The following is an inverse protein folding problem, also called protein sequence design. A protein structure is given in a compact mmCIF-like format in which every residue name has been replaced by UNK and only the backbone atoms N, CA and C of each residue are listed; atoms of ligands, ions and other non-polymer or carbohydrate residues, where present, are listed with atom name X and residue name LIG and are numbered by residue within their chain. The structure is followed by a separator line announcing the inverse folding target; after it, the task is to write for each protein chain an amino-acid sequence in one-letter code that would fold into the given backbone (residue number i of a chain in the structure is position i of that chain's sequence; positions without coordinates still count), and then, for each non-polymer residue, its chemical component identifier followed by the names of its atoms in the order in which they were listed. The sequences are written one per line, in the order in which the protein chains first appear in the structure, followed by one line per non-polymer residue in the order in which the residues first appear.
data_IF_091833158757
#
_entry.id   IF_091833158757
#
_cell.length_a   1.000
_cell.length_b   1.000
_cell.length_c   1.000
_cell.angle_alpha   90.00
_cell.angle_beta   90.00
_cell.angle_gamma   90.00
#
_symmetry.space_group_name_H-M   'P 1'
#
loop_
_entity.id
_entity.type
_entity.pdbx_description
1 polymer ?
#
# COMPACT_ATOMS: atom_id res chain seq x y z
N UNK A 1 45.69 -6.93 12.46
CA UNK A 1 43.92 -6.90 12.78
C UNK A 1 43.18 -6.30 11.58
N UNK A 2 44.08 -4.98 10.96
CA UNK A 2 42.84 -4.09 10.36
C UNK A 2 42.84 -4.47 9.19
N UNK A 3 43.56 -4.91 8.04
CA UNK A 3 43.69 -5.53 7.04
C UNK A 3 42.85 -6.76 7.11
N UNK A 4 42.85 -7.77 7.91
CA UNK A 4 41.78 -8.60 8.08
C UNK A 4 40.02 -8.47 8.27
N UNK A 5 40.13 -7.27 8.90
CA UNK A 5 39.05 -6.86 8.94
C UNK A 5 38.70 -5.91 7.51
N UNK A 6 39.38 -5.28 6.73
CA UNK A 6 38.90 -4.64 5.53
C UNK A 6 38.84 -5.83 4.33
N UNK A 7 39.69 -6.43 4.52
CA UNK A 7 39.21 -7.54 3.63
C UNK A 7 37.82 -8.52 3.25
N UNK A 8 37.51 -8.89 4.98
CA UNK A 8 36.32 -9.30 5.03
C UNK A 8 35.23 -8.58 4.98
N UNK A 9 35.25 -7.45 4.82
CA UNK A 9 34.35 -6.16 4.25
C UNK A 9 34.09 -6.19 3.21
N UNK A 10 35.24 -6.02 2.05
CA UNK A 10 35.35 -5.89 1.02
C UNK A 10 34.69 -7.57 0.23
N UNK A 11 34.84 -8.34 0.98
CA UNK A 11 34.58 -9.49 0.85
C UNK A 11 32.85 -9.98 0.90
N UNK A 12 32.45 -9.26 1.58
CA UNK A 12 30.88 -8.88 1.89
C UNK A 12 30.23 -8.33 0.78
N UNK A 13 30.94 -7.03 0.38
CA UNK A 13 30.48 -6.21 -0.69
C UNK A 13 30.63 -7.00 -1.94
N UNK A 14 31.54 -7.44 -2.43
CA UNK A 14 31.36 -8.43 -3.50
C UNK A 14 30.55 -9.29 -3.39
N UNK A 15 30.30 -10.19 -2.30
CA UNK A 15 29.15 -11.08 -2.56
C UNK A 15 28.04 -10.89 -2.16
N UNK A 16 27.60 -8.85 -2.48
CA UNK A 16 26.11 -8.25 -2.04
C UNK A 16 26.13 -7.99 -3.50
N UNK A 17 27.52 -7.79 -4.80
CA UNK A 17 27.52 -7.07 -6.07
C UNK A 17 27.38 -8.62 -6.62
N UNK A 18 27.18 -9.89 -6.72
CA UNK A 18 27.68 -11.05 -7.68
C UNK A 18 25.90 -12.10 -7.81
N UNK A 19 25.22 -10.65 -7.17
CA UNK A 19 23.23 -11.55 -7.19
C UNK A 19 23.10 -11.03 -8.87
N UNK A 20 23.03 -11.84 -9.61
CA UNK A 20 22.26 -11.95 -11.09
C UNK A 20 20.99 -11.35 -11.20
N UNK A 21 21.04 -9.85 -11.95
CA UNK A 21 20.23 -9.37 -12.23
C UNK A 21 19.35 -9.90 -13.48
N UNK A 22 18.79 -11.04 -13.02
CA UNK A 22 17.41 -11.69 -13.60
C UNK A 22 16.27 -11.58 -13.43
N UNK A 23 15.76 -10.17 -13.39
CA UNK A 23 14.26 -10.23 -13.81
C UNK A 23 13.89 -10.88 -15.13
N UNK A 24 14.83 -10.82 -15.92
CA UNK A 24 14.06 -11.76 -17.12
C UNK A 24 13.81 -12.88 -16.93
N UNK A 25 14.66 -13.80 -15.86
CA UNK A 25 14.62 -15.43 -16.00
C UNK A 25 13.13 -15.75 -15.36
N UNK A 26 13.01 -14.86 -14.60
CA UNK A 26 11.80 -15.26 -13.40
C UNK A 26 10.11 -14.81 -14.16
N UNK A 27 10.53 -13.77 -15.29
CA UNK A 27 9.13 -13.27 -16.02
C UNK A 27 9.39 -14.07 -16.94
N UNK A 28 10.30 -14.79 -17.59
CA UNK A 28 10.38 -15.86 -18.61
C UNK A 28 9.64 -17.13 -18.14
N UNK A 29 9.91 -17.63 -17.20
CA UNK A 29 9.14 -18.69 -16.56
C UNK A 29 7.64 -18.74 -15.71
N UNK A 30 7.50 -17.23 -15.61
CA UNK A 30 5.78 -17.20 -15.35
C UNK A 30 5.12 -17.67 -16.20
N UNK A 31 5.82 -16.40 -17.52
CA UNK A 31 5.13 -16.24 -19.05
C UNK A 31 5.05 -18.22 -19.81
N UNK A 32 5.81 -18.96 -19.59
CA UNK A 32 5.17 -19.59 -19.85
C UNK A 32 4.21 -21.19 -19.40
N UNK A 33 3.82 -20.96 -17.71
CA UNK A 33 2.81 -21.61 -17.26
C UNK A 33 1.41 -20.88 -17.13
N UNK A 34 1.54 -19.68 -17.96
CA UNK A 34 0.44 -18.86 -18.11
C UNK A 34 -0.52 -18.73 -19.30
N UNK A 35 -0.45 -19.85 -20.12
CA UNK A 35 -0.76 -19.47 -21.26
C UNK A 35 -2.43 -19.88 -22.21
N UNK A 36 -3.20 -20.30 -20.24
CA UNK A 36 -4.56 -20.56 -21.10
C UNK A 36 -5.32 -19.64 -19.88
N UNK A 37 -4.74 -18.77 -18.86
CA UNK A 37 -5.09 -18.14 -18.08
C UNK A 37 -5.05 -16.72 -18.38
N UNK A 38 -3.87 -16.26 -19.17
CA UNK A 38 -3.79 -14.69 -19.91
C UNK A 38 -4.94 -14.72 -21.08
N UNK A 39 -5.52 -15.69 -21.95
CA UNK A 39 -6.45 -15.35 -22.71
C UNK A 39 -7.62 -15.02 -21.87
N UNK A 40 -8.11 -15.92 -20.57
CA UNK A 40 -9.25 -15.86 -20.25
C UNK A 40 -9.50 -14.15 -19.59
N UNK A 41 -7.72 -13.90 -18.74
CA UNK A 41 -7.81 -12.79 -18.14
C UNK A 41 -7.47 -11.45 -19.37
N UNK A 42 -7.60 -12.03 -19.90
CA UNK A 42 -7.28 -10.57 -21.73
C UNK A 42 -8.70 -10.24 -21.86
N UNK A 43 -9.23 -11.45 -21.99
CA UNK A 43 -11.00 -11.51 -22.44
C UNK A 43 -11.56 -11.42 -21.44
N UNK A 44 -11.33 -11.22 -19.90
CA UNK A 44 -12.07 -10.60 -19.35
C UNK A 44 -11.70 -9.08 -18.81
N UNK A 45 -10.55 -9.28 -18.80
CA UNK A 45 -10.32 -7.44 -18.95
C UNK A 45 -10.65 -6.48 -20.39
N UNK A 46 -11.03 -7.24 -21.53
CA UNK A 46 -11.15 -6.71 -22.54
C UNK A 46 -13.02 -6.50 -22.45
N UNK A 47 -13.54 -7.02 -22.12
CA UNK A 47 -15.17 -7.13 -21.48
C UNK A 47 -15.43 -6.49 -20.91
N UNK A 48 -14.54 -6.22 -19.53
CA UNK A 48 -14.68 -5.16 -18.61
C UNK A 48 -14.47 -3.63 -19.17
N UNK A 49 -13.64 -3.52 -19.52
CA UNK A 49 -13.12 -2.13 -20.16
C UNK A 49 -14.41 -1.95 -21.45
N UNK A 50 -14.83 -2.95 -22.16
CA UNK A 50 -16.19 -3.07 -22.95
C UNK A 50 -17.17 -2.30 -22.06
N UNK A 51 -17.80 -3.01 -21.07
CA UNK A 51 -18.64 -2.72 -20.46
C UNK A 51 -17.85 -1.34 -19.50
N UNK A 52 -16.84 -0.82 -19.70
CA UNK A 52 -17.07 0.53 -18.69
C UNK A 52 -16.74 1.52 -19.97
N UNK A 53 -16.55 1.52 -21.26
CA UNK A 53 -16.96 2.24 -22.33
C UNK A 53 -18.63 2.34 -22.11
N UNK A 54 -19.17 1.50 -22.08
CA UNK A 54 -20.62 1.57 -22.14
C UNK A 54 -21.00 2.42 -21.41
N UNK A 55 -20.18 2.46 -20.00
CA UNK A 55 -21.14 3.02 -18.53
C UNK A 55 -20.46 4.84 -18.51
N UNK A 56 -19.52 4.85 -19.31
CA UNK A 56 -19.16 6.63 -19.79
C UNK A 56 -20.34 7.10 -20.37
N UNK A 57 -21.12 7.00 -21.30
CA UNK A 57 -22.20 7.19 -21.90
C UNK A 57 -23.61 7.46 -20.91
N UNK A 58 -22.87 8.54 -19.82
CA UNK A 58 -23.66 8.98 -18.99
C UNK A 58 -24.75 10.10 -19.64
N UNK A 59 -25.88 9.99 -19.58
CA UNK A 59 -26.79 10.94 -19.90
C UNK A 59 -26.60 12.46 -19.47
N UNK A 60 -26.26 13.64 -19.59
CA UNK A 60 -25.59 14.66 -19.38
C UNK A 60 -26.54 15.29 -18.66
N UNK A 61 -26.50 16.21 -17.55
CA UNK A 61 -27.21 16.72 -16.53
C UNK A 61 -28.01 17.76 -17.08
N UNK A 62 -27.90 18.37 -18.57
CA UNK A 62 -28.23 19.36 -19.45
C UNK A 62 -29.34 18.83 -19.98
N UNK A 63 -29.02 17.36 -20.74
CA UNK A 63 -30.25 16.51 -21.06
C UNK A 63 -31.82 16.25 -20.07
N UNK A 64 -31.00 16.26 -18.77
CA UNK A 64 -32.49 15.76 -18.05
C UNK A 64 -33.38 17.17 -17.49
N UNK A 65 -32.36 18.11 -17.67
CA UNK A 65 -33.09 20.02 -17.91
C UNK A 65 -33.66 20.25 -18.69
N UNK A 66 -33.23 19.57 -20.03
CA UNK A 66 -33.29 19.93 -21.19
C UNK A 66 -35.13 19.16 -21.28
N UNK A 67 -35.16 17.68 -20.99
CA UNK A 67 -36.35 17.39 -20.77
C UNK A 67 -37.65 17.63 -19.75
N UNK A 68 -36.92 17.98 -18.74
CA UNK A 68 -37.68 19.31 -17.78
C UNK A 68 -38.51 20.36 -18.59
N UNK A 69 -37.96 20.85 -18.78
CA UNK A 69 -38.14 22.21 -20.08
C UNK A 69 -39.52 21.51 -20.94
N UNK A 70 -38.94 20.56 -21.63
CA UNK A 70 -39.88 19.72 -22.46
C UNK A 70 -41.19 19.35 -22.09
N UNK A 71 -40.97 18.55 -20.67
CA UNK A 71 -42.37 18.94 -19.95
C UNK A 71 -43.05 19.81 -19.55
N UNK A 72 -42.61 20.84 -18.68
CA UNK A 72 -43.41 21.86 -18.68
C UNK A 72 -43.97 22.56 -19.89
N UNK A 73 -43.52 22.72 -20.81
CA UNK A 73 -44.10 23.63 -21.98
C UNK A 73 -44.90 22.58 -22.70
N UNK A 74 -45.29 21.15 -22.49
CA UNK A 74 -46.19 20.18 -23.27
C UNK A 74 -46.95 19.92 -21.74
N UNK A 75 -46.88 20.33 -20.62
CA UNK A 75 -47.98 20.83 -19.66
C UNK A 75 -48.69 21.61 -20.04
N UNK A 76 -48.06 22.86 -20.14
CA UNK A 76 -48.66 24.09 -20.59
C UNK A 76 -49.49 24.29 -22.10
N UNK A 77 -48.97 23.31 -22.78
CA UNK A 77 -49.83 23.37 -24.43
C UNK A 77 -51.12 22.47 -24.03
N UNK A 78 -51.32 20.98 -22.87
CA UNK A 78 -52.35 20.72 -22.50
C UNK A 78 -53.59 19.94 -23.83
N UNK A 79 -52.35 19.60 -24.56
CA UNK A 79 -52.90 19.23 -26.31
C UNK A 79 -54.24 18.27 -26.09
N UNK A 80 -54.84 17.43 -25.32
CA UNK A 80 -56.47 16.92 -25.28
C UNK A 80 -57.30 17.83 -24.69
N UNK A 81 -56.57 18.96 -23.67
CA UNK A 81 -57.92 19.76 -23.19
C UNK A 81 -58.08 20.44 -24.21
N UNK A 82 -57.43 21.10 -25.09
CA UNK A 82 -57.05 21.96 -26.56
C UNK A 82 -57.67 21.24 -27.57
N UNK A 83 -57.93 20.17 -27.97
CA UNK A 83 -58.34 19.25 -29.02
C UNK A 83 -59.84 19.83 -29.25
N UNK A 84 -60.56 20.07 -27.87
CA UNK A 84 -62.37 20.27 -28.03
C UNK A 84 -62.19 21.64 -28.62
N UNK A 85 -61.54 22.60 -28.40
CA UNK A 85 -61.37 23.94 -28.49
C UNK A 85 -61.09 24.08 -30.04
N UNK A 86 -60.09 23.23 -30.17
CA UNK A 86 -59.67 22.99 -31.82
C UNK A 86 -60.88 22.58 -32.71
N UNK A 87 -61.42 21.48 -32.25
CA UNK A 87 -63.05 20.72 -33.07
C UNK A 87 -63.87 22.43 -33.47
N UNK A 88 -64.21 22.69 -32.09
CA UNK A 88 -64.98 23.88 -32.68
C UNK A 88 -64.72 25.12 -33.16
N UNK A 89 -63.64 25.79 -33.56
CA UNK A 89 -62.87 26.40 -34.46
C UNK A 89 -63.00 25.66 -35.55
N UNK A 90 -62.63 24.42 -35.83
CA UNK A 90 -62.61 23.87 -37.30
C UNK A 90 -64.12 23.91 -37.87
N UNK A 91 -64.60 23.77 -36.95
CA UNK A 91 -66.43 23.37 -37.13
C UNK A 91 -66.94 24.91 -38.02
N UNK A 92 -66.35 26.24 -36.91
CA UNK A 92 -67.05 27.21 -37.20
C UNK A 92 -66.12 27.71 -38.66
N UNK A 93 -64.81 27.67 -38.68
CA UNK A 93 -64.02 27.95 -39.76
C UNK A 93 -65.06 26.97 -41.20
N UNK A 94 -65.17 25.90 -41.20
CA UNK A 94 -66.39 25.15 -41.99
C UNK A 94 -67.60 25.85 -42.74
N UNK A 95 -68.38 26.55 -41.07
CA UNK A 95 -69.29 26.94 -41.40
C UNK A 95 -69.55 28.73 -42.06
N UNK A 96 -68.38 29.22 -41.61
CA UNK A 96 -67.65 30.53 -42.24
C UNK A 96 -67.05 30.51 -43.65
N UNK A 97 -66.39 29.16 -44.34
CA UNK A 97 -66.44 28.94 -45.74
C UNK A 97 -67.77 28.63 -46.62
N UNK A 98 -68.88 27.58 -45.87
CA UNK A 98 -69.71 27.87 -47.02
C UNK A 98 -70.15 28.79 -47.03
N UNK A 99 -70.91 29.87 -45.73
CA UNK A 99 -71.16 31.06 -45.58
C UNK A 99 -70.88 32.10 -46.95
N UNK A 100 -69.33 32.27 -46.50
CA UNK A 100 -68.98 33.46 -47.59
C UNK A 100 -68.89 33.00 -49.16
N UNK A 101 -68.72 31.46 -49.39
CA UNK A 101 -69.41 30.79 -50.66
C UNK A 101 -70.18 30.74 -51.30
N UNK A 102 -71.44 31.09 -50.52
CA UNK A 102 -72.66 31.54 -50.80
C UNK A 102 -72.95 32.96 -50.85
N UNK A 103 -72.76 33.56 -49.97
CA UNK A 103 -72.56 34.92 -50.31
C UNK A 103 -71.66 35.67 -51.34
N UNK A 104 -70.16 35.54 -52.06
CA UNK A 104 -69.79 35.56 -52.81
C UNK A 104 -70.50 35.71 -54.33
N UNK A 105 -71.17 34.02 -54.50
CA UNK A 105 -71.97 33.79 -55.55
C UNK A 105 -73.27 34.65 -55.60
N UNK A 106 -74.39 34.83 -54.37
CA UNK A 106 -75.34 36.03 -54.74
C UNK A 106 -74.63 37.27 -54.96
N UNK A 107 -73.49 37.78 -54.32
CA UNK A 107 -72.89 38.91 -54.96
C UNK A 107 -72.77 39.45 -56.39
N UNK A 108 -72.47 38.30 -56.89
CA UNK A 108 -71.82 38.09 -58.30
C UNK A 108 -72.94 37.98 -59.17
N UNK A 109 -74.28 37.73 -59.28
CA UNK A 109 -75.52 37.30 -59.73
C UNK A 109 -76.16 38.76 -59.27
N UNK A 110 -76.21 39.65 -58.47
CA UNK A 110 -76.71 40.86 -58.26
C UNK A 110 -76.08 41.70 -58.57
N UNK A 111 -74.37 41.11 -59.25
CA UNK A 111 -73.85 42.37 -59.69
C UNK A 111 -73.96 42.51 -61.38
N UNK A 112 -74.17 41.17 -61.45
CA UNK A 112 -74.45 40.81 -63.45
C UNK A 112 -75.32 41.41 -63.35
N UNK A 113 -77.10 40.93 -62.35
CA UNK A 113 -78.30 41.70 -62.57
C UNK A 113 -78.14 43.11 -62.88
N UNK A 114 -77.90 44.15 -61.98
CA UNK A 114 -77.59 45.34 -61.73
C UNK A 114 -76.71 46.01 -62.90
N UNK A 115 -75.52 44.75 -63.39
CA UNK A 115 -74.71 45.90 -65.34
C UNK A 115 -75.71 45.57 -65.84
N UNK A 116 -76.72 44.42 -66.18
CA UNK A 116 -77.42 44.30 -67.57
C UNK A 116 -78.94 45.04 -67.24
N UNK A 117 -78.95 45.90 -65.88
CA UNK A 117 -80.52 46.76 -66.15
C UNK A 117 -80.45 48.33 -66.21
N UNK A 118 -78.89 48.52 -67.30
CA UNK A 118 -78.90 49.43 -67.65
C UNK A 118 -78.54 50.90 -66.70
N UNK A 119 -78.45 50.74 -65.35
CA UNK A 119 -78.28 51.67 -64.48
C UNK A 119 -76.77 52.12 -64.21
N UNK A 120 -76.13 52.25 -65.43
CA UNK A 120 -74.80 52.35 -65.16
C UNK A 120 -74.69 54.09 -65.37
N UNK A 121 -74.04 54.60 -63.88
CA UNK A 121 -73.42 55.92 -64.18
C UNK A 121 -71.70 55.70 -64.45
N UNK A 122 -71.11 56.73 -65.49
CA UNK A 122 -69.79 56.20 -66.01
C UNK A 122 -68.70 55.67 -64.80
N UNK A 123 -68.86 56.57 -63.70
CA UNK A 123 -67.83 56.43 -63.02
C UNK A 123 -67.78 55.50 -61.74
N UNK A 124 -69.24 54.51 -61.17
CA UNK A 124 -69.46 53.39 -61.14
C UNK A 124 -68.86 52.46 -61.18
N UNK A 125 -68.52 52.45 -62.78
CA UNK A 125 -68.06 50.55 -63.66
C UNK A 125 -66.28 50.17 -62.61
N UNK A 126 -65.58 51.76 -62.77
CA UNK A 126 -63.94 51.13 -61.90
C UNK A 126 -63.82 50.96 -60.27
N UNK A 127 -64.76 51.64 -60.18
CA UNK A 127 -65.10 51.35 -58.44
C UNK A 127 -65.72 50.26 -58.04
N UNK A 128 -66.72 49.63 -58.86
CA UNK A 128 -67.04 48.32 -58.55
C UNK A 128 -66.43 47.55 -58.97
N UNK A 129 -65.77 47.58 -59.93
CA UNK A 129 -63.71 46.60 -59.89
C UNK A 129 -63.17 46.56 -58.93
N UNK A 130 -62.76 47.71 -58.21
CA UNK A 130 -62.01 47.67 -57.57
C UNK A 130 -62.40 47.50 -56.31
N UNK A 131 -63.52 47.02 -55.75
CA UNK A 131 -64.36 46.36 -54.73
C UNK A 131 -63.73 45.25 -55.25
N UNK A 132 -64.40 44.48 -56.10
CA UNK A 132 -64.47 43.09 -56.55
C UNK A 132 -62.89 42.29 -56.10
N UNK A 133 -61.88 43.23 -57.08
CA UNK A 133 -60.57 43.23 -56.68
C UNK A 133 -60.07 43.01 -54.94
N UNK A 134 -60.44 43.76 -54.56
CA UNK A 134 -60.61 43.89 -52.99
C UNK A 134 -60.60 42.22 -52.34
N UNK A 135 -62.48 42.57 -52.78
CA UNK A 135 -63.23 40.85 -52.23
C UNK A 135 -62.49 39.97 -52.72
N UNK A 136 -61.97 39.96 -53.99
CA UNK A 136 -61.33 38.52 -54.15
C UNK A 136 -59.64 38.33 -53.35
N UNK A 137 -59.25 39.57 -53.18
CA UNK A 137 -57.95 39.40 -52.16
C UNK A 137 -58.26 38.69 -50.95
N UNK A 138 -59.15 40.01 -50.35
CA UNK A 138 -59.76 39.42 -48.62
C UNK A 138 -60.03 37.81 -49.25
N UNK A 139 -60.57 37.36 -49.90
CA UNK A 139 -60.91 35.94 -49.95
C UNK A 139 -59.87 34.65 -50.01
N UNK A 140 -58.89 34.75 -50.89
CA UNK A 140 -57.81 34.69 -51.47
C UNK A 140 -56.91 34.50 -50.49
N UNK A 141 -56.93 35.63 -49.39
CA UNK A 141 -56.28 35.25 -48.14
C UNK A 141 -56.92 34.57 -47.04
N UNK A 142 -58.39 34.69 -46.53
CA UNK A 142 -59.03 34.33 -45.95
C UNK A 142 -58.61 32.33 -46.03
N UNK A 143 -58.93 31.72 -47.42
CA UNK A 143 -58.62 30.54 -47.95
C UNK A 143 -57.34 29.93 -47.89
N UNK A 144 -57.08 31.53 -47.76
CA UNK A 144 -54.96 30.31 -47.38
C UNK A 144 -55.02 30.59 -45.71
N UNK A 145 -55.27 31.65 -45.26
CA UNK A 145 -54.89 31.67 -43.81
C UNK A 145 -55.68 30.53 -43.05
N UNK A 146 -57.15 29.91 -43.74
CA UNK A 146 -57.54 28.75 -42.98
C UNK A 146 -57.56 27.59 -43.84
N UNK A 147 -56.59 27.61 -44.76
CA UNK A 147 -56.21 26.50 -45.07
C UNK A 147 -54.81 25.57 -44.68
N UNK A 148 -54.17 27.00 -43.79
CA UNK A 148 -52.53 26.38 -42.98
C UNK A 148 -53.23 26.46 -42.02
N UNK A 149 -54.00 26.90 -40.95
CA UNK A 149 -54.68 26.60 -39.62
C UNK A 149 -55.53 24.89 -39.88
N UNK A 150 -56.16 24.54 -40.71
CA UNK A 150 -56.20 23.17 -40.70
C UNK A 150 -55.47 21.91 -41.30
N UNK A 151 -54.15 22.94 -42.06
CA UNK A 151 -53.21 21.56 -42.32
C UNK A 151 -52.05 21.63 -40.49
N UNK A 152 -52.25 22.58 -39.83
CA UNK A 152 -51.65 22.52 -38.35
C UNK A 152 -52.35 22.13 -37.42
N UNK A 153 -53.56 21.88 -37.81
CA UNK A 153 -54.98 21.81 -36.59
C UNK A 153 -54.80 20.05 -37.15
N UNK A 154 -54.46 19.73 -38.24
CA UNK A 154 -54.73 18.11 -38.79
C UNK A 154 -53.26 17.56 -37.89
N UNK A 155 -52.02 18.32 -38.16
CA UNK A 155 -50.89 17.21 -37.55
C UNK A 155 -50.80 17.41 -36.10
N UNK A 156 -51.46 18.41 -35.57
CA UNK A 156 -51.55 18.69 -33.77
C UNK A 156 -52.34 17.35 -33.48
N UNK A 157 -53.83 17.01 -34.45
CA UNK A 157 -54.56 16.31 -33.86
C UNK A 157 -53.87 14.77 -33.59
N UNK A 158 -53.62 14.82 -34.99
CA UNK A 158 -53.07 13.58 -34.77
C UNK A 158 -51.69 12.75 -34.31
N UNK A 159 -51.01 13.80 -33.71
CA UNK A 159 -49.69 13.82 -33.11
C UNK A 159 -50.33 12.79 -31.90
N UNK A 160 -49.38 11.90 -31.34
CA UNK A 160 -49.59 11.07 -30.12
C UNK A 160 -48.97 11.90 -28.82
N UNK A 161 -49.92 11.62 -27.73
CA UNK A 161 -49.60 12.31 -27.23
C UNK A 161 -48.15 12.03 -25.78
N UNK A 162 -47.66 13.05 -25.93
CA UNK A 162 -46.33 12.95 -25.35
C UNK A 162 -45.91 13.40 -23.73
N UNK A 163 -46.97 13.84 -23.52
CA UNK A 163 -46.82 13.98 -22.00
C UNK A 163 -47.02 12.83 -20.90
N UNK A 164 -47.79 11.66 -21.08
CA UNK A 164 -47.62 10.81 -20.27
C UNK A 164 -46.41 10.25 -20.26
N UNK A 165 -45.73 10.23 -21.57
CA UNK A 165 -44.22 9.23 -21.42
C UNK A 165 -43.54 10.58 -21.10
N UNK A 166 -43.10 11.78 -20.71
CA UNK A 166 -42.46 12.38 -20.23
C UNK A 166 -42.26 12.29 -18.84
N UNK A 167 -44.07 12.43 -18.36
CA UNK A 167 -44.05 12.60 -17.30
C UNK A 167 -43.45 11.16 -15.88
N UNK A 168 -43.63 9.90 -16.92
CA UNK A 168 -42.75 9.20 -16.78
C UNK A 168 -41.19 8.95 -16.58
N UNK A 169 -40.73 9.54 -17.59
CA UNK A 169 -39.41 9.45 -18.58
C UNK A 169 -38.26 10.53 -17.52
N UNK A 170 -39.17 11.41 -16.78
CA UNK A 170 -37.89 12.66 -15.93
C UNK A 170 -37.77 11.56 -14.71
N UNK A 171 -38.61 11.65 -13.84
CA UNK A 171 -38.09 10.92 -12.73
C UNK A 171 -37.32 9.90 -12.86
N UNK A 172 -37.24 9.31 -13.80
CA UNK A 172 -36.89 7.66 -14.38
C UNK A 172 -35.05 8.01 -14.40
N UNK A 173 -35.41 9.06 -15.20
CA UNK A 173 -34.00 9.31 -15.79
C UNK A 173 -32.98 10.18 -15.10
N UNK A 174 -33.99 11.08 -13.87
CA UNK A 174 -33.16 11.35 -12.64
C UNK A 174 -32.40 10.49 -11.68
N UNK A 175 -33.52 9.46 -11.47
CA UNK A 175 -32.86 8.33 -10.62
C UNK A 175 -32.03 7.53 -11.62
N UNK A 176 -31.93 7.17 -12.83
CA UNK A 176 -30.71 6.78 -13.35
C UNK A 176 -29.15 7.20 -13.37
N UNK A 177 -29.20 8.47 -13.52
CA UNK A 177 -28.30 9.78 -13.58
C UNK A 177 -27.90 9.40 -11.86
N UNK A 178 -28.32 9.50 -10.54
CA UNK A 178 -28.18 9.28 -9.59
C UNK A 178 -27.69 8.49 -9.06
N UNK A 179 -28.44 7.19 -9.50
CA UNK A 179 -27.23 5.61 -9.52
C UNK A 179 -26.38 5.22 -10.37
N UNK A 180 -26.00 6.02 -11.60
CA UNK A 180 -24.50 6.30 -12.64
C UNK A 180 -23.57 6.88 -11.61
N UNK A 181 -23.83 8.07 -11.26
CA UNK A 181 -23.07 8.84 -10.20
C UNK A 181 -22.34 7.97 -9.04
N UNK A 182 -23.47 7.73 -8.10
CA UNK A 182 -23.01 6.72 -6.73
C UNK A 182 -22.42 5.56 -7.31
N UNK A 183 -22.56 4.50 -8.33
CA UNK A 183 -22.06 3.75 -9.11
C UNK A 183 -20.31 4.24 -9.64
N UNK A 184 -20.37 5.34 -9.98
CA UNK A 184 -19.13 5.80 -10.08
C UNK A 184 -18.07 5.94 -8.90
N UNK A 185 -18.69 7.11 -7.96
CA UNK A 185 -18.05 7.20 -6.76
C UNK A 185 -17.69 5.53 -6.53
N UNK A 186 -19.10 4.58 -5.45
CA UNK A 186 -18.40 3.22 -5.23
C UNK A 186 -17.08 2.47 -5.90
N UNK A 187 -17.04 2.63 -7.13
CA UNK A 187 -15.73 1.89 -7.89
C UNK A 187 -14.69 2.62 -7.62
N UNK A 188 -14.88 4.46 -7.52
CA UNK A 188 -13.62 5.11 -7.13
C UNK A 188 -13.13 4.32 -5.78
N UNK A 189 -13.54 4.19 -4.84
CA UNK A 189 -13.27 4.01 -3.22
C UNK A 189 -13.11 2.55 -3.51
N UNK A 190 -13.59 1.49 -4.18
CA UNK A 190 -13.02 0.36 -4.21
C UNK A 190 -11.83 0.11 -4.84
N UNK A 191 -11.19 0.90 -5.73
CA UNK A 191 -10.17 1.00 -6.59
C UNK A 191 -8.79 1.74 -5.07
N UNK A 192 -9.39 2.85 -4.60
CA UNK A 192 -8.52 2.55 -3.36
C UNK A 192 -8.31 2.17 -2.31
N UNK A 193 -9.47 1.39 -1.77
CA UNK A 193 -9.43 0.26 -1.33
C UNK A 193 -8.64 -0.75 -1.63
N UNK A 194 -8.27 -1.59 -2.97
CA UNK A 194 -7.66 -2.26 -3.11
C UNK A 194 -5.99 -1.41 -3.35
N UNK A 195 -5.81 -0.83 -3.56
CA UNK A 195 -4.63 -0.57 -3.67
C UNK A 195 -4.08 -0.18 -2.17
N UNK A 196 -4.83 0.25 -0.92
CA UNK A 196 -4.16 0.13 0.28
C UNK A 196 -4.19 -1.45 0.50
N UNK A 197 -5.11 -2.31 -0.01
CA UNK A 197 -5.00 -3.69 0.96
C UNK A 197 -3.59 -3.98 -0.18
N UNK A 198 -3.21 -3.89 -1.27
CA UNK A 198 -2.04 -4.50 -1.62
C UNK A 198 -1.00 -4.03 -0.86
N UNK A 199 -0.59 -2.22 -0.87
CA UNK A 199 0.07 -1.94 -0.23
C UNK A 199 0.23 -2.54 1.31
N UNK A 200 -0.73 -2.76 1.98
CA UNK A 200 -0.77 -3.37 3.45
C UNK A 200 -0.21 -4.77 3.33
N UNK A 201 -0.52 -5.59 2.18
CA UNK A 201 -0.07 -6.68 1.75
C UNK A 201 1.57 -6.90 2.28
N UNK A 202 1.81 -6.06 0.87
CA UNK A 202 3.53 -5.25 0.81
C UNK A 202 4.45 -5.55 2.00
N UNK A 203 3.65 -4.49 2.78
CA UNK A 203 4.14 -4.08 4.01
C UNK A 203 4.54 -4.69 5.39
N UNK A 204 3.22 -6.31 5.17
CA UNK A 204 3.10 -7.33 5.98
C UNK A 204 4.49 -8.45 4.95
N UNK A 205 4.74 -8.40 4.24
CA UNK A 205 5.96 -9.45 4.06
C UNK A 205 7.08 -8.39 4.11
N UNK A 206 7.17 -7.06 4.24
CA UNK A 206 8.49 -6.68 4.57
C UNK A 206 8.61 -6.60 6.25
N UNK A 207 7.58 -6.33 6.64
CA UNK A 207 7.63 -6.52 8.40
C UNK A 207 8.06 -7.93 8.60
N UNK A 208 7.86 -9.14 8.27
CA UNK A 208 7.77 -10.76 8.33
C UNK A 208 9.67 -11.03 7.92
N UNK A 209 10.14 -10.25 6.70
CA UNK A 209 11.29 -10.43 6.19
C UNK A 209 12.64 -9.76 7.40
N UNK A 210 12.24 -8.64 7.97
CA UNK A 210 12.80 -7.63 8.50
C UNK A 210 12.85 -8.63 10.09
N UNK A 211 11.49 -9.16 10.25
CA UNK A 211 11.58 -9.84 11.98
C UNK A 211 12.77 -11.03 11.76
N UNK A 212 12.43 -11.86 10.80
CA UNK A 212 13.49 -13.02 10.01
C UNK A 212 14.85 -12.43 10.33
N UNK A 213 15.46 -11.43 9.89
CA UNK A 213 16.33 -11.15 9.49
C UNK A 213 16.81 -10.33 11.13
N UNK A 214 15.84 -9.89 11.99
CA UNK A 214 16.55 -9.76 13.48
C UNK A 214 16.56 -11.32 14.28
N UNK A 215 15.86 -11.67 13.90
CA UNK A 215 16.33 -13.12 14.51
C UNK A 215 17.58 -13.89 14.13
N UNK A 216 17.68 -13.73 13.00
CA UNK A 216 18.88 -14.33 11.97
C UNK A 216 20.15 -13.67 12.76
N UNK A 217 20.11 -12.17 13.35
CA UNK A 217 20.92 -11.16 13.72
C UNK A 217 21.31 -11.61 14.91
N UNK A 218 20.31 -12.01 15.87
CA UNK A 218 19.98 -12.35 17.53
C UNK A 218 20.85 -13.54 17.59
N UNK A 219 20.54 -14.68 16.39
CA UNK A 219 21.22 -15.95 16.67
C UNK A 219 22.44 -15.83 16.53
N UNK A 220 22.93 -15.00 15.48
CA UNK A 220 24.37 -14.81 15.19
C UNK A 220 24.80 -14.12 16.18
N UNK A 221 24.70 -13.42 16.89
CA UNK A 221 25.40 -12.74 18.13
C UNK A 221 25.75 -13.71 19.29
N UNK A 222 24.54 -14.11 19.60
CA UNK A 222 24.10 -15.18 20.75
C UNK A 222 25.44 -16.14 20.24
N UNK A 223 25.63 -16.92 19.29
CA UNK A 223 26.90 -17.97 18.88
C UNK A 223 28.10 -17.34 18.97
N UNK A 224 28.38 -15.99 18.40
CA UNK A 224 29.35 -15.38 18.66
C UNK A 224 29.40 -15.01 20.33
N UNK A 225 28.91 -14.42 21.04
CA UNK A 225 28.67 -14.45 22.33
C UNK A 225 29.62 -15.82 23.30
N UNK A 226 28.89 -17.12 22.51
CA UNK A 226 29.12 -17.91 23.27
C UNK A 226 30.39 -18.54 22.52
N UNK A 227 30.92 -18.39 21.80
CA UNK A 227 32.13 -19.07 21.51
C UNK A 227 33.28 -18.14 21.91
N UNK A 228 32.91 -16.62 22.24
CA UNK A 228 33.73 -15.78 22.82
C UNK A 228 34.18 -16.18 24.46
N UNK A 229 33.06 -16.60 25.15
CA UNK A 229 32.87 -17.22 26.64
C UNK A 229 34.12 -18.43 26.45
N UNK A 230 33.51 -19.28 25.78
CA UNK A 230 34.14 -20.68 25.69
C UNK A 230 35.89 -20.72 25.37
N UNK A 231 36.20 -19.61 24.65
CA UNK A 231 37.78 -19.28 24.35
C UNK A 231 38.05 -18.37 25.99
N UNK A 232 37.42 -17.97 25.78
CA UNK A 232 37.74 -16.76 27.77
C UNK A 232 37.68 -18.04 28.55
N UNK A 233 37.12 -19.34 28.58
CA UNK A 233 36.93 -19.89 29.53
C UNK A 233 38.04 -21.29 29.46
N UNK A 234 38.48 -21.53 28.22
CA UNK A 234 39.54 -22.32 27.66
C UNK A 234 41.13 -21.43 28.17
N UNK A 235 40.97 -20.28 27.90
CA UNK A 235 42.46 -19.36 27.96
C UNK A 235 42.49 -19.17 29.87
N UNK A 236 41.17 -19.14 30.73
CA UNK A 236 41.20 -19.20 32.34
C UNK A 236 41.51 -20.54 32.46
N UNK A 237 41.29 -21.36 31.89
CA UNK A 237 41.51 -23.01 32.45
C UNK A 237 43.02 -23.03 31.99
N UNK A 238 43.72 -22.55 30.98
CA UNK A 238 45.47 -22.79 30.95
C UNK A 238 45.94 -22.37 31.61
N UNK A 239 45.53 -21.00 32.03
CA UNK A 239 45.99 -19.74 32.72
C UNK A 239 46.27 -20.75 34.26
N UNK A 240 45.11 -20.96 35.07
CA UNK A 240 44.83 -21.73 36.02
C UNK A 240 46.05 -23.05 36.09
N UNK A 241 45.93 -23.99 35.08
CA UNK A 241 47.21 -24.94 34.85
C UNK A 241 48.58 -24.22 35.02
N UNK A 242 48.74 -23.40 34.74
CA UNK A 242 50.09 -22.63 34.52
C UNK A 242 50.14 -22.18 36.21
N UNK A 243 49.39 -21.70 36.81
CA UNK A 243 49.06 -21.08 38.32
C UNK A 243 49.67 -22.49 39.45
N UNK A 244 48.66 -23.58 39.04
CA UNK A 244 48.82 -24.71 39.56
C UNK A 244 50.10 -25.49 39.68
N UNK A 245 50.55 -25.18 38.15
CA UNK A 245 52.06 -26.10 38.26
C UNK A 245 53.08 -25.19 38.90
N UNK A 246 52.96 -23.84 38.62
CA UNK A 246 53.81 -23.21 39.81
C UNK A 246 54.17 -23.26 40.93
N UNK A 247 52.49 -23.35 41.62
CA UNK A 247 52.57 -23.49 42.86
C UNK A 247 53.00 -24.99 43.38
N UNK A 248 52.87 -26.19 42.39
CA UNK A 248 53.08 -27.14 42.77
C UNK A 248 54.84 -27.41 43.17
N UNK A 249 55.70 -26.81 41.86
CA UNK A 249 56.88 -26.35 41.76
C UNK A 249 57.54 -25.45 43.15
N UNK A 250 57.00 -24.56 43.68
CA UNK A 250 57.42 -23.68 44.89
C UNK A 250 57.18 -24.73 45.91
N UNK A 251 56.50 -25.42 45.93
CA UNK A 251 56.16 -25.91 47.18
C UNK A 251 56.82 -27.89 47.41
N UNK A 252 57.40 -27.56 46.11
CA UNK A 252 58.29 -28.95 45.85
C UNK A 252 59.66 -28.43 46.45
N UNK A 253 59.99 -27.12 45.70
CA UNK A 253 61.18 -26.55 46.47
C UNK A 253 61.51 -26.27 47.87
N UNK A 254 60.19 -26.05 48.49
CA UNK A 254 60.08 -25.86 50.14
C UNK A 254 60.67 -26.98 50.78
N UNK A 255 59.72 -28.07 50.19
CA UNK A 255 59.93 -29.33 50.61
C UNK A 255 61.60 -30.10 50.43
N UNK A 256 61.72 -29.52 49.44
CA UNK A 256 63.57 -29.72 49.37
C UNK A 256 64.40 -29.04 50.00
N UNK A 257 64.43 -27.65 50.38
CA UNK A 257 64.42 -26.68 51.11
C UNK A 257 64.55 -26.95 52.45
N UNK A 258 63.44 -27.46 53.23
CA UNK A 258 63.27 -28.36 54.63
C UNK A 258 64.00 -29.88 54.70
N UNK A 259 64.08 -30.11 53.75
CA UNK A 259 64.94 -31.85 53.84
C UNK A 259 66.52 -31.10 53.73
N UNK A 260 66.75 -29.84 53.48
CA UNK A 260 68.20 -29.85 53.15
C UNK A 260 68.51 -29.27 55.12
N UNK A 261 67.33 -28.67 55.39
CA UNK A 261 67.68 -27.93 56.48
C UNK A 261 68.00 -28.87 57.67
N UNK A 262 66.62 -30.05 57.07
CA UNK A 262 66.98 -31.09 58.22
C UNK A 262 68.09 -32.01 58.06
N UNK A 263 68.92 -32.31 57.01
CA UNK A 263 70.03 -32.45 56.76
C UNK A 263 71.15 -32.12 57.26
N UNK A 264 71.27 -30.74 57.33
CA UNK A 264 71.88 -30.00 57.63
C UNK A 264 72.23 -29.86 59.42
N UNK A 265 70.91 -29.75 59.82
CA UNK A 265 70.56 -30.18 61.44
C UNK A 265 71.67 -31.30 62.25
N UNK A 266 70.81 -32.32 61.27
CA UNK A 266 71.58 -34.08 61.50
C UNK A 266 73.13 -33.84 61.40
N UNK A 267 73.68 -32.84 60.40
CA UNK A 267 75.02 -33.26 59.97
C UNK A 267 75.62 -32.47 61.23
N UNK A 268 74.81 -31.30 61.21
CA UNK A 268 75.39 -30.68 62.65
C UNK A 268 75.87 -31.28 64.06
N UNK A 269 74.34 -31.58 64.67
CA UNK A 269 74.25 -32.47 65.44
C UNK A 269 75.60 -33.73 65.84
N UNK A 270 75.68 -34.52 64.51
CA UNK A 270 76.44 -35.33 64.36
C UNK A 270 78.20 -34.71 64.57
N UNK A 271 78.17 -33.62 63.71
CA UNK A 271 79.69 -32.78 64.25
C UNK A 271 79.86 -32.57 65.71
N UNK A 272 78.32 -31.97 66.14
CA UNK A 272 78.78 -31.70 67.34
C UNK A 272 79.01 -32.50 68.40
N UNK A 273 78.32 -33.78 68.15
CA UNK A 273 78.64 -35.16 68.79
C UNK A 273 80.30 -35.61 68.31
N UNK A 274 81.06 -35.46 67.18
CA UNK A 274 81.68 -35.37 66.96
C UNK A 274 83.18 -34.43 67.78
N UNK A 275 82.60 -33.31 67.97
CA UNK A 275 83.08 -32.38 68.93
C UNK A 275 83.53 -32.78 70.78
N UNK A 276 82.41 -33.20 70.32
CA UNK A 276 82.24 -33.68 72.27
C UNK A 276 82.56 -34.72 72.36
N UNK A 277 82.84 -36.12 71.74
CA UNK A 277 83.97 -36.72 71.83
C UNK A 277 85.61 -36.74 71.45
N UNK A 278 85.87 -35.56 70.94
CA UNK A 278 86.98 -35.17 71.01
C UNK A 278 87.58 -34.80 71.99
N UNK A 279 86.61 -33.86 72.37
CA UNK A 279 86.89 -32.86 73.78
C UNK A 279 87.00 -34.46 74.88
N UNK A 280 85.88 -34.85 74.87
CA UNK A 280 85.86 -35.88 75.90
C UNK A 280 86.96 -36.88 76.17
N UNK A 281 87.79 -37.13 75.01
CA UNK A 281 89.11 -38.09 74.30
C UNK A 281 90.01 -37.07 74.85
N UNK A 282 89.88 -36.01 74.78
CA UNK A 282 91.31 -35.04 75.35
C UNK A 282 91.14 -34.52 76.79
N UNK A 283 90.13 -34.58 77.23
CA UNK A 283 89.99 -34.60 79.06
C UNK A 283 90.30 -35.77 79.35
N UNK A 284 90.13 -37.07 78.77
CA UNK A 284 90.73 -38.38 79.29
C UNK A 284 92.04 -38.13 78.79
N UNK A 285 92.81 -37.97 78.16
CA UNK A 285 94.32 -38.01 77.97
C UNK A 285 94.46 -36.59 79.18
N UNK A 286 94.02 -36.02 79.47
CA UNK A 286 94.26 -34.42 80.48
C UNK A 286 94.34 -35.50 81.79
N UNK A 287 93.71 -35.90 81.89
CA UNK A 287 92.87 -36.52 83.16
C UNK A 287 94.22 -37.99 83.39
N UNK A 288 94.42 -39.10 82.42
CA UNK A 288 95.52 -39.54 82.55
C UNK A 288 96.80 -39.30 82.33
N UNK A 289 97.22 -38.07 81.72
CA UNK A 289 98.22 -37.57 82.17
C UNK A 289 98.24 -36.96 83.52
N UNK A 290 97.19 -36.43 84.03
CA UNK A 290 97.31 -35.64 85.37
C UNK A 290 97.12 -37.14 86.69
N UNK A 291 97.20 -38.00 86.14
CA UNK A 291 97.82 -39.02 86.84
C UNK A 291 98.89 -39.24 86.79
N UNK A 292 99.43 -39.54 85.52
CA UNK A 292 100.80 -40.06 85.20
C UNK A 292 101.59 -38.86 86.39
N UNK A 293 101.55 -37.79 86.07
CA UNK A 293 101.77 -36.68 87.06
C UNK A 293 102.03 -36.92 88.62
N UNK A 294 100.37 -37.06 89.06
CA UNK A 294 100.40 -37.34 90.43
C UNK A 294 100.88 -38.46 91.08
N UNK A 295 101.03 -40.01 89.85
CA UNK A 295 101.81 -40.94 89.89
C UNK A 295 103.43 -40.84 90.38
N UNK A 296 103.74 -39.76 89.47
CA UNK A 296 105.31 -39.69 89.50
C UNK A 296 105.43 -38.82 90.46
N UNK A 297 104.45 -37.80 91.24
CA UNK A 297 105.03 -37.07 92.53
C UNK A 297 104.75 -38.16 93.77
N UNK A 298 103.83 -39.16 93.72
CA UNK A 298 103.44 -40.43 94.76
C UNK A 298 104.99 -41.03 95.03
N UNK A 299 105.63 -41.03 93.81
CA UNK A 299 107.12 -41.76 93.49
C UNK A 299 108.01 -41.01 94.32
N UNK A 300 107.95 -39.49 93.92
CA UNK A 300 108.40 -38.65 94.65
C UNK A 300 109.14 -38.98 96.19
N UNK A 301 107.16 -38.45 96.46
CA UNK A 301 106.92 -38.43 97.65
C UNK A 301 107.24 -39.73 98.83
N UNK A 302 107.28 -41.14 98.32
CA UNK A 302 107.89 -42.04 98.70
C UNK A 302 109.64 -42.20 98.97
N UNK A 303 109.95 -41.48 97.64
CA UNK A 303 111.24 -41.38 97.47
C UNK A 303 112.05 -40.59 98.47
N UNK A 304 111.39 -39.95 99.14
CA UNK A 304 111.35 -38.80 100.76
C UNK A 304 111.03 -39.27 101.50
N UNK A 305 110.32 -39.95 101.67
CA UNK A 305 109.78 -41.00 103.00
C UNK A 305 110.88 -42.07 102.98
N UNK A 306 111.38 -42.97 102.12
CA UNK A 306 111.78 -43.82 102.37
C UNK A 306 113.54 -42.89 102.80
N UNK A 307 113.90 -41.71 103.26
CA UNK A 307 114.74 -40.90 103.77
C UNK A 307 114.80 -40.30 104.79
N UNK A 308 113.99 -41.13 105.93
CA UNK A 308 113.63 -40.60 106.97
C UNK A 308 113.52 -42.36 108.06
#
# INVERSE_FOLDING_TARGET
MDELFSKAIDALDSSLNEFPSSSADAAAAAAAAGGTSAAAASATASLLQDMEALQDATLPPSAIDAAKRVLSAWEEIDLEGKKSAWDALGLAISQHQETSSKNRRSLAEQTKAFKSSGGEKKDFAPLLKAYQAEIDSITKRAKHAEGAYLGVYQALYDAPDVLPLLRSFVPVATRVAGAEQEARRLRQEMEIVRADAAAAKALQVAMHRLQERNTELEEHLGEKVREAVEEKAVEMEARMGVFRQREAELEARIREGLENLAAMQRANEAMQGVVFEANARMEEERASKQHEIDGLMEEIERSQVRRV
#
